data_IF_224877179034
#
_entry.id   IF_224877179034
#
_cell.length_a   1.000
_cell.length_b   1.000
_cell.length_c   1.000
_cell.angle_alpha   90.00
_cell.angle_beta   90.00
_cell.angle_gamma   90.00
#
_symmetry.space_group_name_H-M   'P 1'
#
loop_
_entity.id
_entity.type
_entity.pdbx_description
1 polymer ?
#
# COMPACT_ATOMS: atom_id res chain seq x y z
N UNK A 1 -23.08 14.81 11.06
CA UNK A 1 -21.95 16.14 11.30
C UNK A 1 -22.78 16.92 9.78
N UNK A 2 -22.75 18.08 9.20
CA UNK A 2 -23.14 18.61 8.00
C UNK A 2 -22.00 19.80 7.64
N UNK A 3 -21.16 19.48 6.83
CA UNK A 3 -20.09 18.41 6.10
C UNK A 3 -19.81 17.42 7.10
N UNK A 4 -19.63 16.62 6.61
CA UNK A 4 -19.00 15.18 7.64
C UNK A 4 -17.47 15.54 7.80
N UNK A 5 -16.93 16.32 7.09
CA UNK A 5 -15.43 16.51 7.51
C UNK A 5 -15.45 18.07 8.26
N UNK A 6 -14.61 18.60 8.98
CA UNK A 6 -14.85 20.11 9.21
C UNK A 6 -13.39 20.20 10.14
N UNK A 7 -13.10 21.08 9.34
CA UNK A 7 -11.49 21.82 10.19
C UNK A 7 -11.97 22.84 11.27
N UNK A 8 -10.93 23.14 12.66
CA UNK A 8 -10.98 24.01 13.21
C UNK A 8 -9.59 24.87 13.86
N UNK A 9 -8.95 26.01 13.87
CA UNK A 9 -7.66 25.88 14.34
C UNK A 9 -8.36 27.02 15.60
N UNK A 10 -7.35 26.67 16.73
CA UNK A 10 -7.40 27.52 18.23
C UNK A 10 -6.68 28.91 17.35
N UNK A 11 -7.37 30.01 17.50
CA UNK A 11 -7.12 31.79 17.21
C UNK A 11 -7.35 32.45 18.85
N UNK A 12 -6.94 33.27 19.32
CA UNK A 12 -6.94 33.40 20.71
C UNK A 12 -8.07 32.85 21.76
N UNK A 13 -7.92 31.54 21.70
CA UNK A 13 -8.64 31.24 22.81
C UNK A 13 -9.89 30.65 22.07
N UNK A 14 -10.69 31.11 20.95
CA UNK A 14 -11.55 30.26 19.85
C UNK A 14 -11.18 29.34 19.15
N UNK A 15 -12.06 28.54 18.54
CA UNK A 15 -12.13 27.28 17.84
C UNK A 15 -12.61 28.26 16.73
N UNK A 16 -12.01 28.33 15.39
CA UNK A 16 -12.27 29.17 14.25
C UNK A 16 -12.55 28.16 13.42
N UNK A 17 -13.47 27.97 12.84
CA UNK A 17 -13.36 27.08 11.73
C UNK A 17 -13.07 27.07 10.42
N UNK A 18 -11.84 26.47 9.90
CA UNK A 18 -11.41 26.30 8.82
C UNK A 18 -12.18 25.99 7.57
N UNK A 19 -11.43 26.70 6.28
CA UNK A 19 -12.28 26.63 4.84
C UNK A 19 -11.86 25.35 4.18
N UNK A 20 -12.45 24.56 3.86
CA UNK A 20 -12.09 23.01 3.12
C UNK A 20 -10.97 24.10 1.56
N UNK A 21 -10.45 23.29 1.27
CA UNK A 21 -9.83 22.98 -0.37
C UNK A 21 -11.04 22.62 -1.65
N UNK A 22 -10.61 22.94 -2.49
CA UNK A 22 -11.83 22.90 -3.41
C UNK A 22 -12.49 21.61 -3.41
N UNK A 23 -11.44 20.72 -3.34
CA UNK A 23 -11.51 18.84 -3.19
C UNK A 23 -12.43 18.16 -1.89
N UNK A 24 -13.03 19.71 -0.94
CA UNK A 24 -13.00 19.54 0.10
C UNK A 24 -12.11 18.65 1.41
N UNK A 25 -11.06 18.76 0.85
CA UNK A 25 -9.78 18.24 2.29
C UNK A 25 -9.58 19.51 2.79
N UNK A 26 -8.52 19.02 4.07
CA UNK A 26 -7.74 19.73 4.90
C UNK A 26 -6.80 19.74 4.82
N UNK A 27 -5.49 20.06 5.07
CA UNK A 27 -4.20 20.01 5.22
C UNK A 27 -3.99 20.53 6.63
N UNK A 28 -3.04 19.47 7.54
CA UNK A 28 -2.59 19.84 8.60
C UNK A 28 -1.32 19.45 7.97
N UNK A 29 -0.51 21.10 8.42
CA UNK A 29 0.97 21.39 8.49
C UNK A 29 1.45 20.79 9.18
N UNK A 30 0.80 20.64 10.43
CA UNK A 30 1.61 20.09 11.87
C UNK A 30 1.70 18.57 11.57
N UNK A 31 0.67 17.42 11.08
CA UNK A 31 0.97 16.06 10.47
C UNK A 31 1.74 15.98 9.51
N UNK A 32 1.85 17.13 8.62
CA UNK A 32 2.15 16.90 7.12
C UNK A 32 0.67 16.06 6.22
N UNK A 33 -0.38 15.93 7.05
CA UNK A 33 -1.39 15.28 6.04
C UNK A 33 -2.58 16.14 5.27
N UNK A 34 -2.86 15.19 4.32
CA UNK A 34 -4.24 15.68 3.57
C UNK A 34 -5.26 14.87 4.36
N UNK A 35 -6.48 15.25 5.08
CA UNK A 35 -7.45 14.81 5.04
C UNK A 35 -8.65 14.85 4.70
N UNK A 36 -9.13 13.55 4.00
CA UNK A 36 -10.53 13.74 3.00
C UNK A 36 -11.37 12.87 3.33
N UNK A 37 -12.74 13.20 2.76
CA UNK A 37 -13.48 11.67 3.11
C UNK A 37 -13.26 11.21 1.56
N UNK A 38 -13.21 9.64 1.65
CA UNK A 38 -13.38 8.84 0.28
C UNK A 38 -14.35 8.31 0.54
N UNK A 39 -15.75 7.10 0.08
CA UNK A 39 -16.46 6.59 0.84
C UNK A 39 -17.02 6.54 1.92
N UNK A 40 -16.99 7.33 2.20
CA UNK A 40 -18.14 7.56 3.39
C UNK A 40 -16.77 7.75 4.44
N UNK A 41 -15.80 7.21 4.23
CA UNK A 41 -14.56 7.07 5.09
C UNK A 41 -13.72 7.96 5.37
N UNK A 42 -13.13 8.66 6.53
CA UNK A 42 -11.89 9.73 6.79
C UNK A 42 -10.60 8.91 6.21
N UNK A 43 -9.57 9.50 4.95
CA UNK A 43 -8.62 9.10 4.53
C UNK A 43 -7.61 9.87 4.99
N UNK A 44 -6.13 9.61 5.09
CA UNK A 44 -5.18 10.42 5.61
C UNK A 44 -4.06 10.00 4.33
N UNK A 45 -3.66 10.97 3.70
CA UNK A 45 -3.12 11.29 2.81
C UNK A 45 -1.06 11.86 3.41
N UNK A 46 -0.33 11.70 3.10
CA UNK A 46 1.05 11.85 3.52
C UNK A 46 1.70 13.15 1.80
N UNK A 47 1.58 14.04 2.79
CA UNK A 47 1.82 15.21 1.77
C UNK A 47 2.85 15.14 1.05
N UNK A 48 4.32 14.85 1.42
CA UNK A 48 5.49 14.37 1.06
C UNK A 48 5.27 13.47 -0.58
N UNK A 49 4.79 12.20 0.06
CA UNK A 49 4.74 11.08 -0.97
C UNK A 49 3.17 10.72 -1.66
N UNK A 50 2.26 11.93 -1.16
CA UNK A 50 1.20 11.71 -1.98
C UNK A 50 0.86 10.40 -1.53
N UNK A 51 1.15 9.21 -1.23
CA UNK A 51 0.23 7.83 -0.62
C UNK A 51 -0.42 7.66 0.53
N UNK A 52 -1.46 7.46 0.22
CA UNK A 52 -2.82 7.54 1.21
C UNK A 52 -2.03 6.41 2.48
N UNK A 53 -2.23 6.61 3.29
CA UNK A 53 -2.35 5.96 4.45
C UNK A 53 -2.81 4.53 4.91
N UNK A 54 -2.63 3.68 4.60
CA UNK A 54 -2.79 2.15 5.19
C UNK A 54 -3.49 1.93 6.21
N UNK A 55 -4.54 1.64 6.51
CA UNK A 55 -5.17 1.21 7.96
C UNK A 55 -4.48 0.73 7.94
N UNK A 56 -5.06 0.10 9.66
CA UNK A 56 -4.06 -1.40 9.97
C UNK A 56 -4.72 -2.51 9.37
N UNK A 57 -6.03 -2.47 8.75
CA UNK A 57 -6.63 -3.77 7.84
C UNK A 57 -5.98 -3.92 6.66
N UNK A 58 -5.69 -2.90 6.43
CA UNK A 58 -5.24 -2.85 4.55
C UNK A 58 -3.96 -3.00 4.98
N UNK A 59 -3.05 -2.35 5.60
CA UNK A 59 -1.44 -2.70 5.89
C UNK A 59 -1.46 -4.44 5.90
N UNK A 60 -2.57 -4.84 6.60
CA UNK A 60 -2.15 -6.54 7.41
C UNK A 60 -3.00 -7.45 5.74
N UNK A 61 -3.60 -6.74 4.62
CA UNK A 61 -4.00 -7.18 4.05
C UNK A 61 -2.50 -7.06 2.96
N UNK A 62 -2.04 -6.34 2.44
CA UNK A 62 -0.80 -5.96 1.64
C UNK A 62 0.41 -7.28 2.26
N UNK A 63 0.83 -7.05 3.73
CA UNK A 63 1.47 -7.98 4.11
C UNK A 63 1.15 -9.35 3.77
N UNK A 64 0.07 -9.87 3.98
CA UNK A 64 -0.55 -11.32 3.20
C UNK A 64 -0.06 -11.45 1.98
N UNK A 65 -0.66 -10.67 0.93
CA UNK A 65 -0.70 -10.20 -0.46
C UNK A 65 1.29 -10.55 -0.47
N UNK A 66 1.60 -9.69 -0.05
CA UNK A 66 2.95 -9.98 -0.46
C UNK A 66 3.91 -11.21 0.22
N UNK A 67 3.51 -12.27 1.51
CA UNK A 67 4.06 -13.10 1.79
C UNK A 67 3.66 -14.24 1.16
N UNK A 68 2.14 -14.20 0.14
CA UNK A 68 1.56 -15.13 -0.67
C UNK A 68 2.84 -15.29 -1.66
N UNK A 69 3.06 -14.32 -2.36
CA UNK A 69 3.31 -13.76 -3.32
C UNK A 69 4.71 -14.35 -3.49
N UNK A 70 5.96 -13.95 -2.55
CA UNK A 70 6.92 -14.42 -1.80
C UNK A 70 7.40 -16.24 -1.98
N UNK A 71 5.79 -16.76 -1.68
CA UNK A 71 6.42 -18.31 -1.14
C UNK A 71 5.63 -18.69 -2.82
N UNK A 72 4.83 -18.10 -3.67
CA UNK A 72 4.39 -18.73 -4.85
C UNK A 72 6.01 -18.11 -6.36
N UNK A 73 6.49 -17.41 -5.80
CA UNK A 73 7.99 -16.61 -6.62
C UNK A 73 8.79 -18.00 -6.20
N UNK A 74 9.05 -18.35 -4.46
CA UNK A 74 10.06 -19.41 -4.05
C UNK A 74 9.38 -21.17 -4.99
N UNK A 75 8.27 -21.42 -4.65
CA UNK A 75 8.03 -22.19 -5.29
C UNK A 75 8.05 -22.51 -6.82
N UNK A 76 7.98 -21.25 -7.51
CA UNK A 76 7.99 -21.56 -9.24
C UNK A 76 9.45 -21.99 -9.11
N UNK A 77 10.38 -20.44 -8.41
CA UNK A 77 12.19 -20.80 -8.68
C UNK A 77 12.32 -23.15 -8.53
N UNK A 78 11.74 -22.99 -7.26
CA UNK A 78 12.28 -24.90 -7.15
C UNK A 78 11.99 -25.58 -7.65
N UNK A 79 10.66 -25.47 -8.49
CA UNK A 79 10.28 -26.03 -9.33
C UNK A 79 11.45 -25.99 -11.02
N UNK A 80 11.39 -25.04 -11.39
CA UNK A 80 12.39 -24.65 -12.85
C UNK A 80 13.51 -25.07 -12.44
N UNK A 81 14.45 -24.84 -10.95
CA UNK A 81 15.70 -25.67 -11.04
C UNK A 81 15.44 -27.27 -11.12
N UNK A 82 14.25 -28.05 -10.19
CA UNK A 82 14.35 -29.23 -10.45
C UNK A 82 14.20 -29.95 -12.30
N UNK A 83 13.36 -29.16 -13.05
CA UNK A 83 13.06 -29.29 -14.33
C UNK A 83 14.56 -28.57 -14.95
N UNK A 84 15.45 -27.74 -15.00
CA UNK A 84 16.77 -27.40 -15.27
C UNK A 84 17.41 -28.79 -14.96
N UNK A 85 17.65 -29.24 -13.67
CA UNK A 85 18.37 -30.91 -13.60
C UNK A 85 18.23 -31.89 -14.26
N UNK A 86 16.53 -31.76 -14.40
CA UNK A 86 16.27 -33.10 -15.31
C UNK A 86 16.54 -33.10 -16.42
N UNK A 87 16.32 -32.07 -16.95
CA UNK A 87 16.66 -31.67 -18.67
C UNK A 87 18.41 -31.62 -18.60
N UNK A 88 19.58 -31.29 -17.79
CA UNK A 88 20.64 -31.27 -17.65
C UNK A 88 21.27 -33.21 -17.68
N UNK A 89 20.57 -33.75 -16.61
CA UNK A 89 20.47 -35.07 -16.73
C UNK A 89 20.36 -36.04 -17.77
N UNK A 90 18.73 -35.71 -18.66
CA UNK A 90 18.49 -36.08 -20.14
C UNK A 90 19.87 -36.08 -21.11
N UNK A 91 20.25 -34.64 -21.39
CA UNK A 91 21.12 -34.16 -22.19
C UNK A 91 22.68 -34.61 -22.46
N UNK A 92 22.54 -34.73 -20.75
CA UNK A 92 23.55 -35.72 -20.42
C UNK A 92 24.18 -37.31 -20.75
N UNK A 93 23.20 -37.77 -20.85
CA UNK A 93 22.79 -39.35 -20.51
C UNK A 93 22.30 -39.73 -22.60
N UNK A 94 21.88 -38.57 -23.50
CA UNK A 94 22.09 -38.50 -24.89
C UNK A 94 23.40 -38.15 -25.86
N UNK A 95 24.27 -37.44 -24.93
CA UNK A 95 25.33 -37.10 -25.22
C UNK A 95 26.33 -38.02 -25.09
N UNK A 96 26.33 -38.89 -24.19
CA UNK A 96 27.27 -39.76 -23.58
C UNK A 96 26.95 -41.37 -24.33
N UNK A 97 25.62 -41.53 -24.98
CA UNK A 97 25.02 -42.61 -26.02
C UNK A 97 25.73 -42.44 -27.56
N UNK A 98 26.81 -41.52 -28.30
CA UNK A 98 26.99 -41.07 -29.46
C UNK A 98 28.78 -41.51 -28.98
#
# INVERSE_FOLDING_TARGET
LEPPLQGFVLERGDYVRLKPESDGSFLSRELGLKLMIEENNLRLMDVKTGEKLLTPAEAQEKARREAKARQAEAEARKKAESEVEKLRAELAKLRGEK
#
